data_IF_213988523370
#
_entry.id   IF_213988523370
#
_cell.length_a   1.000
_cell.length_b   1.000
_cell.length_c   1.000
_cell.angle_alpha   90.00
_cell.angle_beta   90.00
_cell.angle_gamma   90.00
#
_symmetry.space_group_name_H-M   'P 1'
#
loop_
_entity.id
_entity.type
_entity.pdbx_description
1 polymer ?
#
# COMPACT_ATOMS: atom_id res chain seq x y z
N UNK A 1 19.62 -91.46 -14.76
CA UNK A 1 18.64 -91.63 -15.78
C UNK A 1 17.26 -91.56 -14.58
N UNK A 2 16.36 -90.38 -15.32
CA UNK A 2 15.06 -89.94 -14.92
C UNK A 2 14.56 -90.33 -13.36
N UNK A 3 13.90 -89.60 -12.95
CA UNK A 3 12.60 -88.50 -13.15
C UNK A 3 12.76 -87.37 -12.28
N UNK A 4 11.77 -86.45 -12.83
CA UNK A 4 10.94 -85.09 -12.73
C UNK A 4 10.33 -85.44 -11.20
N UNK A 5 9.42 -84.70 -10.22
CA UNK A 5 8.84 -83.69 -10.40
C UNK A 5 8.43 -82.42 -9.24
N UNK A 6 8.76 -81.56 -9.57
CA UNK A 6 7.15 -80.02 -8.80
C UNK A 6 7.70 -79.52 -7.29
N UNK A 7 6.83 -78.43 -6.86
CA UNK A 7 6.32 -77.58 -6.59
C UNK A 7 7.50 -77.11 -4.96
N UNK A 8 7.73 -75.68 -4.75
CA UNK A 8 6.32 -74.41 -5.09
C UNK A 8 7.26 -73.31 -5.43
N UNK A 9 7.10 -72.43 -6.47
CA UNK A 9 7.32 -71.16 -6.37
C UNK A 9 6.90 -70.16 -5.66
N UNK A 10 7.32 -69.42 -4.72
CA UNK A 10 6.81 -68.75 -3.77
C UNK A 10 7.14 -66.99 -4.46
N UNK A 11 6.27 -66.54 -5.23
CA UNK A 11 6.33 -65.26 -5.76
C UNK A 11 5.99 -63.88 -4.87
N UNK A 12 7.36 -63.52 -4.14
CA UNK A 12 7.02 -62.30 -3.92
C UNK A 12 6.81 -60.76 -4.53
N UNK A 13 6.32 -60.47 -4.60
CA UNK A 13 5.70 -59.43 -5.98
C UNK A 13 6.11 -58.16 -4.85
N UNK A 14 7.64 -57.09 -5.44
CA UNK A 14 8.33 -56.23 -4.60
C UNK A 14 7.18 -55.03 -5.63
N UNK A 15 6.60 -54.61 -4.88
CA UNK A 15 5.61 -53.27 -5.48
C UNK A 15 6.47 -52.42 -4.72
N UNK A 16 7.20 -51.66 -5.41
CA UNK A 16 8.30 -50.31 -5.60
C UNK A 16 7.40 -49.08 -6.12
N UNK A 17 6.75 -48.50 -5.06
CA UNK A 17 5.47 -47.29 -4.97
C UNK A 17 6.90 -46.32 -5.47
N UNK A 18 6.96 -46.08 -6.86
CA UNK A 18 7.95 -44.80 -7.37
C UNK A 18 6.73 -43.69 -6.76
N UNK A 19 7.16 -42.68 -6.50
CA UNK A 19 6.76 -41.66 -6.20
C UNK A 19 7.38 -40.47 -6.99
N UNK A 20 6.15 -40.55 -7.85
CA UNK A 20 6.04 -39.70 -8.79
C UNK A 20 5.69 -37.66 -8.25
N UNK A 21 7.34 -37.52 -8.05
CA UNK A 21 7.15 -35.83 -7.91
C UNK A 21 6.61 -35.53 -9.13
N UNK A 22 5.47 -34.66 -9.02
CA UNK A 22 4.81 -34.06 -10.07
C UNK A 22 5.42 -32.20 -9.79
N UNK A 23 6.70 -31.98 -10.61
CA UNK A 23 7.03 -31.23 -11.06
C UNK A 23 5.88 -30.33 -11.34
N UNK A 24 5.21 -29.44 -10.69
CA UNK A 24 4.66 -28.68 -11.56
C UNK A 24 5.13 -27.40 -12.03
N UNK A 25 5.83 -27.29 -13.52
CA UNK A 25 6.10 -26.38 -14.23
C UNK A 25 6.41 -24.95 -13.68
N UNK A 26 7.25 -24.34 -13.07
CA UNK A 26 7.09 -23.09 -12.66
C UNK A 26 7.02 -22.09 -14.03
N UNK A 27 6.26 -22.16 -14.51
CA UNK A 27 5.52 -20.76 -15.55
C UNK A 27 6.54 -19.80 -15.47
N UNK A 28 7.97 -19.80 -15.06
CA UNK A 28 8.66 -18.34 -15.69
C UNK A 28 8.34 -17.65 -16.92
N UNK A 29 7.72 -17.37 -17.76
CA UNK A 29 6.78 -16.28 -18.55
C UNK A 29 7.76 -15.19 -18.63
N UNK A 30 8.79 -15.04 -18.70
CA UNK A 30 9.63 -13.68 -19.06
C UNK A 30 9.62 -13.07 -20.85
N UNK A 31 9.01 -12.04 -20.87
CA UNK A 31 9.63 -11.42 -22.36
C UNK A 31 8.42 -9.81 -22.04
N UNK A 32 8.64 -8.60 -22.77
CA UNK A 32 10.12 -8.25 -22.91
C UNK A 32 9.35 -6.75 -23.00
N UNK A 33 10.48 -5.51 -22.56
CA UNK A 33 10.68 -4.26 -22.50
C UNK A 33 11.49 -3.74 -21.63
N UNK A 34 12.59 -3.10 -21.29
CA UNK A 34 13.48 -2.98 -20.96
C UNK A 34 12.88 -1.69 -20.77
N UNK A 35 12.19 -0.58 -20.11
CA UNK A 35 11.86 0.66 -19.52
C UNK A 35 11.55 0.85 -17.97
N UNK A 36 11.36 -0.35 -17.42
CA UNK A 36 10.48 -0.05 -15.82
C UNK A 36 11.35 -0.93 -14.72
N UNK A 37 12.68 -1.37 -15.19
CA UNK A 37 13.32 -2.29 -14.48
C UNK A 37 13.52 -2.26 -12.74
N UNK A 38 12.37 -1.67 -12.27
CA UNK A 38 12.58 -2.00 -10.75
C UNK A 38 11.23 -1.10 -9.99
N UNK A 39 10.24 -0.44 -10.95
CA UNK A 39 8.77 -0.19 -10.41
C UNK A 39 7.48 -0.91 -10.40
N UNK A 40 7.11 -2.01 -9.61
CA UNK A 40 5.33 -2.51 -9.95
C UNK A 40 4.32 -1.90 -10.77
N UNK A 41 4.43 -0.51 -10.48
CA UNK A 41 3.46 0.23 -11.25
C UNK A 41 3.49 0.79 -12.71
N UNK A 42 5.08 0.39 -13.20
CA UNK A 42 5.39 0.48 -14.38
C UNK A 42 4.56 0.06 -15.57
N UNK A 43 3.90 -1.16 -15.26
CA UNK A 43 2.93 -1.98 -16.43
C UNK A 43 2.02 -0.88 -16.83
N UNK A 44 1.88 0.37 -16.14
CA UNK A 44 0.68 1.09 -16.59
C UNK A 44 1.45 2.04 -18.23
N UNK A 45 2.46 1.75 -18.11
CA UNK A 45 3.25 2.48 -18.94
C UNK A 45 3.15 2.07 -20.70
N UNK A 46 2.98 0.79 -20.73
CA UNK A 46 2.67 0.02 -22.20
C UNK A 46 1.18 0.70 -22.64
N UNK A 47 -0.15 0.63 -21.49
CA UNK A 47 -1.29 0.60 -21.86
C UNK A 47 -1.59 2.60 -22.35
N UNK A 48 -0.64 3.48 -22.10
CA UNK A 48 -0.54 4.62 -22.72
C UNK A 48 -1.59 5.02 -23.80
N UNK A 49 -2.37 5.67 -23.64
CA UNK A 49 -3.73 6.01 -24.30
C UNK A 49 -4.80 4.80 -24.78
N UNK A 50 -4.97 3.91 -23.98
CA UNK A 50 -5.92 3.11 -24.00
C UNK A 50 -7.14 3.65 -23.26
N UNK A 51 -8.30 3.78 -23.91
CA UNK A 51 -9.30 3.54 -24.18
C UNK A 51 -10.92 2.88 -23.81
N UNK A 52 -11.42 3.11 -23.52
CA UNK A 52 -12.95 2.51 -23.66
C UNK A 52 -13.08 1.66 -24.74
N UNK A 53 -14.01 0.28 -25.15
CA UNK A 53 -13.85 -0.46 -25.91
C UNK A 53 -12.47 -1.36 -27.01
N UNK A 54 -11.25 -1.01 -26.27
CA UNK A 54 -10.69 -1.89 -26.21
C UNK A 54 -10.01 -2.85 -25.10
N UNK A 55 -9.41 -4.41 -25.74
CA UNK A 55 -8.88 -5.38 -25.20
C UNK A 55 -7.31 -5.06 -25.09
N UNK A 56 -6.41 -4.90 -23.81
CA UNK A 56 -5.41 -4.86 -24.10
C UNK A 56 -4.37 -5.60 -22.87
N UNK A 57 -3.53 -6.47 -23.28
CA UNK A 57 -2.89 -7.30 -22.31
C UNK A 57 -2.54 -6.37 -21.23
N UNK A 58 -2.85 -6.69 -19.94
CA UNK A 58 -2.40 -5.47 -18.69
C UNK A 58 -3.35 -4.71 -17.88
N UNK A 59 -4.62 -4.23 -19.10
CA UNK A 59 -5.29 -3.43 -18.38
C UNK A 59 -6.52 -4.06 -16.90
N UNK A 60 -6.16 -5.24 -16.61
CA UNK A 60 -6.54 -6.28 -15.46
C UNK A 60 -5.90 -5.78 -14.34
N UNK A 61 -4.74 -5.47 -14.82
CA UNK A 61 -3.59 -4.78 -13.63
C UNK A 61 -3.86 -3.24 -13.46
N UNK A 62 -4.37 -2.42 -13.99
CA UNK A 62 -5.13 -1.25 -13.73
C UNK A 62 -6.35 -1.21 -13.11
N UNK A 63 -7.55 -2.67 -13.36
CA UNK A 63 -7.91 -2.37 -12.77
C UNK A 63 -8.13 -2.72 -11.17
N UNK A 64 -6.54 -3.43 -10.81
CA UNK A 64 -6.41 -4.17 -9.82
C UNK A 64 -5.74 -2.90 -9.27
N UNK A 65 -5.18 -2.07 -9.33
CA UNK A 65 -4.65 -0.69 -8.98
C UNK A 65 -5.60 0.25 -8.80
N UNK A 66 -6.55 0.59 -9.27
CA UNK A 66 -7.78 1.14 -8.69
C UNK A 66 -8.81 0.77 -7.78
N UNK A 67 -8.49 -0.62 -7.89
CA UNK A 67 -9.53 -1.33 -7.10
C UNK A 67 -8.80 -1.23 -5.38
N UNK A 68 -7.62 -1.65 -5.76
CA UNK A 68 -6.42 -1.00 -4.32
C UNK A 68 -6.68 -0.38 -3.65
N UNK A 69 -6.67 1.29 -4.57
CA UNK A 69 -6.53 2.87 -4.10
C UNK A 69 -7.96 2.97 -3.74
N UNK A 70 -9.14 2.35 -4.54
CA UNK A 70 -10.46 2.80 -3.59
C UNK A 70 -11.10 3.42 -4.81
N UNK A 71 -10.83 3.09 -6.35
CA UNK A 71 -11.50 3.83 -7.58
C UNK A 71 -11.77 2.99 -8.23
N UNK A 72 -11.50 1.61 -8.23
CA UNK A 72 -12.82 0.74 -9.07
C UNK A 72 -14.03 0.60 -8.07
N UNK A 73 -15.22 1.14 -8.84
CA UNK A 73 -16.44 0.65 -7.95
C UNK A 73 -17.66 0.22 -8.71
N UNK A 74 -18.82 -0.46 -7.96
CA UNK A 74 -19.00 -1.37 -8.73
C UNK A 74 -20.45 -0.14 -9.44
N UNK A 75 -20.96 0.63 -8.71
CA UNK A 75 -21.52 1.65 -9.36
C UNK A 75 -20.86 2.86 -8.28
N UNK A 76 -21.66 3.90 -9.09
CA UNK A 76 -21.80 5.36 -8.41
C UNK A 76 -22.44 5.27 -6.66
N UNK A 77 -23.78 4.92 -6.93
CA UNK A 77 -24.42 4.49 -5.79
C UNK A 77 -24.34 3.51 -4.98
N UNK A 78 -23.91 2.61 -5.17
CA UNK A 78 -23.54 1.59 -4.36
C UNK A 78 -22.51 1.46 -3.38
N UNK A 79 -21.22 2.36 -3.28
CA UNK A 79 -20.01 2.39 -3.00
C UNK A 79 -19.28 1.30 -2.14
N UNK A 80 -19.51 -0.18 -3.17
CA UNK A 80 -19.17 -1.24 -3.31
C UNK A 80 -18.25 -1.59 -4.54
N UNK A 81 -16.98 -1.52 -3.57
CA UNK A 81 -16.08 -2.35 -5.51
C UNK A 81 -16.82 -3.04 -6.18
N UNK A 82 -16.31 -2.19 -7.34
CA UNK A 82 -16.58 -3.42 -8.44
C UNK A 82 -15.44 -4.46 -8.87
N UNK A 83 -16.00 -5.96 -9.01
CA UNK A 83 -15.49 -6.96 -8.94
C UNK A 83 -14.80 -7.22 -10.58
N UNK A 84 -13.44 -7.01 -10.16
CA UNK A 84 -12.54 -7.58 -11.36
C UNK A 84 -12.87 -8.95 -10.97
N UNK A 85 -13.07 -9.61 -12.58
CA UNK A 85 -13.62 -10.87 -12.69
C UNK A 85 -12.43 -11.52 -12.68
N UNK A 86 -12.75 -12.59 -11.40
CA UNK A 86 -11.31 -13.73 -10.81
C UNK A 86 -10.67 -14.33 -12.08
N UNK A 87 -11.46 -14.21 -13.23
CA UNK A 87 -11.29 -15.19 -14.40
C UNK A 87 -10.02 -14.01 -15.02
N UNK A 88 -8.88 -14.91 -15.86
CA UNK A 88 -7.71 -14.49 -16.15
C UNK A 88 -7.68 -13.24 -17.61
N UNK A 89 -9.15 -13.26 -17.89
CA UNK A 89 -8.60 -12.93 -19.60
C UNK A 89 -9.66 -11.16 -19.18
N UNK A 90 -9.99 -10.44 -17.98
CA UNK A 90 -10.73 -9.47 -17.67
C UNK A 90 -9.57 -7.77 -18.26
N UNK A 91 -9.05 -8.05 -19.30
CA UNK A 91 -8.50 -6.99 -20.27
C UNK A 91 -9.50 -6.22 -20.96
N UNK A 92 -10.54 -6.26 -20.63
CA UNK A 92 -11.38 -5.47 -21.66
C UNK A 92 -11.38 -4.00 -20.83
N UNK A 93 -10.94 -2.97 -21.39
CA UNK A 93 -11.65 -1.49 -21.43
C UNK A 93 -13.09 -1.06 -20.90
N UNK A 94 -13.79 -1.50 -20.02
CA UNK A 94 -15.15 -1.64 -20.00
C UNK A 94 -15.78 0.14 -19.53
N UNK A 95 -16.83 0.07 -19.35
CA UNK A 95 -17.39 1.53 -18.25
C UNK A 95 -17.14 1.35 -17.24
N UNK A 96 -16.52 0.51 -16.42
CA UNK A 96 -16.71 0.38 -15.36
C UNK A 96 -14.36 1.03 -14.57
N UNK A 97 -13.61 0.80 -15.68
CA UNK A 97 -12.75 1.27 -16.02
C UNK A 97 -12.61 2.83 -16.18
N UNK A 98 -13.71 3.00 -17.18
CA UNK A 98 -13.54 5.08 -17.42
C UNK A 98 -14.42 5.13 -16.35
N UNK A 99 -14.80 4.78 -15.90
CA UNK A 99 -15.50 5.94 -14.84
C UNK A 99 -14.55 5.59 -13.13
N UNK A 100 -13.80 4.90 -13.68
CA UNK A 100 -12.85 4.77 -12.53
C UNK A 100 -11.73 5.67 -12.36
N UNK A 101 -10.76 5.62 -13.89
CA UNK A 101 -10.26 6.59 -14.12
C UNK A 101 -10.38 7.67 -14.49
N UNK A 102 -11.58 8.10 -14.63
CA UNK A 102 -12.28 9.42 -14.54
C UNK A 102 -12.14 10.04 -12.62
N UNK A 103 -12.82 9.09 -11.99
CA UNK A 103 -12.63 9.82 -10.51
C UNK A 103 -11.02 9.40 -10.29
N UNK A 104 -10.14 8.82 -10.48
CA UNK A 104 -8.74 9.15 -10.56
C UNK A 104 -8.63 10.35 -10.85
N UNK A 105 -8.52 10.64 -11.97
CA UNK A 105 -8.18 11.87 -12.98
C UNK A 105 -9.03 13.78 -12.38
N UNK A 106 -9.93 13.61 -11.63
CA UNK A 106 -10.50 14.44 -10.85
C UNK A 106 -10.06 14.32 -9.55
N UNK A 107 -9.22 13.51 -8.99
CA UNK A 107 -9.25 13.60 -7.67
C UNK A 107 -8.20 13.68 -7.65
N UNK A 108 -6.54 14.05 -8.79
CA UNK A 108 -5.69 14.66 -8.98
C UNK A 108 -5.71 15.70 -9.92
N UNK A 109 -6.53 16.15 -10.08
CA UNK A 109 -6.97 17.07 -10.99
C UNK A 109 -6.21 17.52 -12.31
N UNK A 110 -5.83 16.13 -12.90
CA UNK A 110 -5.66 16.07 -14.26
C UNK A 110 -6.82 15.80 -15.13
N UNK A 111 -6.51 16.79 -16.34
CA UNK A 111 -7.74 16.46 -17.24
C UNK A 111 -8.18 15.58 -17.55
N UNK A 112 -9.99 15.36 -17.39
CA UNK A 112 -10.44 14.38 -17.01
C UNK A 112 -11.00 13.27 -18.48
N UNK A 113 -10.21 12.68 -19.28
CA UNK A 113 -10.54 12.16 -20.60
C UNK A 113 -11.18 10.97 -20.44
N UNK A 114 -11.00 10.26 -19.42
CA UNK A 114 -10.98 8.80 -19.05
C UNK A 114 -10.75 7.72 -19.76
N UNK A 115 -9.47 8.15 -20.38
CA UNK A 115 -8.21 7.34 -21.03
C UNK A 115 -6.79 7.30 -20.60
N UNK A 116 -6.59 6.31 -20.47
CA UNK A 116 -5.10 6.08 -19.88
C UNK A 116 -4.18 7.37 -20.36
N UNK A 117 -4.39 8.34 -20.09
CA UNK A 117 -3.45 9.38 -21.21
C UNK A 117 -2.06 9.55 -20.49
N UNK A 118 -1.19 10.36 -20.71
CA UNK A 118 0.10 10.23 -20.08
C UNK A 118 0.09 11.07 -18.97
N UNK A 119 -0.43 11.95 -18.84
CA UNK A 119 -0.42 12.52 -17.62
C UNK A 119 -1.02 11.42 -16.15
N UNK A 120 -2.22 10.72 -16.96
CA UNK A 120 -2.85 9.42 -15.68
C UNK A 120 -1.74 8.44 -15.46
N UNK A 121 -0.69 8.20 -16.83
CA UNK A 121 0.10 7.20 -16.55
C UNK A 121 1.06 7.46 -15.93
N UNK A 122 1.52 8.75 -15.85
CA UNK A 122 2.92 9.43 -14.90
C UNK A 122 2.56 9.31 -13.68
N UNK A 123 1.14 10.01 -13.53
CA UNK A 123 0.46 10.02 -12.24
C UNK A 123 0.79 8.53 -11.48
N UNK A 124 0.43 7.88 -12.27
CA UNK A 124 0.01 6.44 -10.88
C UNK A 124 1.09 5.22 -10.97
N UNK A 125 2.37 6.27 -11.64
CA UNK A 125 3.61 5.59 -11.62
C UNK A 125 4.72 6.02 -10.55
N UNK A 126 3.99 7.26 -9.81
CA UNK A 126 4.25 7.37 -8.89
C UNK A 126 4.47 6.82 -7.09
N UNK A 127 5.71 6.62 -6.80
CA UNK A 127 5.23 5.58 -5.41
C UNK A 127 3.80 6.27 -4.65
N UNK A 128 4.15 5.90 -3.88
CA UNK A 128 2.95 6.55 -2.45
C UNK A 128 2.36 5.68 -1.18
N UNK A 129 1.75 6.27 -0.89
CA UNK A 129 1.51 5.53 0.86
C UNK A 129 0.04 4.70 -0.11
N UNK A 130 -0.10 3.04 0.69
CA UNK A 130 -1.14 1.70 0.46
C UNK A 130 -2.55 2.35 1.24
N UNK A 131 -2.44 3.44 1.81
CA UNK A 131 -3.61 3.64 2.59
C UNK A 131 -4.61 3.90 1.53
N UNK A 132 -5.79 3.52 1.37
CA UNK A 132 -7.17 3.48 -0.08
C UNK A 132 -7.45 4.82 0.51
N UNK A 133 -7.99 5.37 -1.11
CA UNK A 133 -8.17 7.02 -1.35
C UNK A 133 -9.96 6.69 -1.07
N UNK A 134 -10.58 5.50 -1.09
CA UNK A 134 -12.21 5.16 -0.72
C UNK A 134 -12.51 6.00 0.41
N UNK A 135 -11.89 6.36 1.36
CA UNK A 135 -12.69 6.44 2.33
C UNK A 135 -13.20 8.13 2.03
N UNK A 136 -12.21 9.48 1.52
CA UNK A 136 -11.71 10.39 1.04
C UNK A 136 -12.89 10.29 -0.27
N UNK A 137 -12.52 9.41 -1.47
CA UNK A 137 -13.99 9.09 -2.16
C UNK A 137 -15.32 9.49 -1.73
N UNK A 138 -15.83 8.51 -1.09
CA UNK A 138 -17.01 8.42 -0.16
C UNK A 138 -17.53 9.09 0.45
N UNK A 139 -16.50 10.29 1.54
CA UNK A 139 -16.62 11.78 1.81
C UNK A 139 -16.97 12.73 0.94
N UNK A 140 -16.43 12.72 0.05
CA UNK A 140 -16.70 13.72 -1.06
C UNK A 140 -18.00 13.37 -1.90
N UNK A 141 -18.55 12.18 -1.97
CA UNK A 141 -20.01 11.81 -2.65
C UNK A 141 -20.99 12.44 -1.77
N UNK A 142 -21.05 11.82 -0.81
CA UNK A 142 -21.60 12.02 0.51
C UNK A 142 -21.99 13.76 1.32
N UNK A 143 -20.94 14.62 0.31
CA UNK A 143 -20.97 15.83 1.21
C UNK A 143 -20.17 15.84 2.65
N UNK A 144 -19.34 14.98 2.55
CA UNK A 144 -18.99 14.72 4.16
C UNK A 144 -17.63 15.72 4.40
N UNK A 145 -16.89 15.24 5.35
CA UNK A 145 -15.69 15.60 5.57
C UNK A 145 -14.35 14.75 5.42
N UNK A 146 -14.06 15.66 4.17
CA UNK A 146 -12.96 14.26 3.72
C UNK A 146 -11.30 14.39 4.46
N UNK A 147 -11.54 15.03 5.17
CA UNK A 147 -10.27 15.06 6.12
C UNK A 147 -10.11 13.83 7.26
N UNK A 148 -11.02 12.87 7.27
CA UNK A 148 -11.17 11.60 8.32
C UNK A 148 -11.91 10.51 7.79
N UNK A 149 -11.46 9.93 8.62
CA UNK A 149 -11.90 8.26 8.07
C UNK A 149 -13.18 8.16 8.58
N UNK A 150 -14.49 7.18 7.70
CA UNK A 150 -15.83 7.18 7.95
C UNK A 150 -15.78 6.64 9.32
N UNK A 151 -17.03 7.43 10.22
CA UNK A 151 -16.83 7.38 11.46
C UNK A 151 -15.79 8.38 12.05
N UNK A 152 -15.20 8.87 12.20
CA UNK A 152 -14.13 9.93 12.57
C UNK A 152 -13.16 9.23 13.56
N UNK A 153 -13.25 8.05 13.69
CA UNK A 153 -11.98 7.18 14.65
C UNK A 153 -10.58 7.86 15.19
N UNK A 154 -10.74 8.10 16.48
CA UNK A 154 -9.76 8.90 17.33
C UNK A 154 -9.33 8.22 19.10
N UNK A 155 -8.12 8.39 19.08
CA UNK A 155 -7.83 8.16 20.16
C UNK A 155 -8.74 9.16 21.46
N UNK A 156 -8.80 7.72 22.70
CA UNK A 156 -9.52 8.55 23.96
C UNK A 156 -8.93 9.06 24.50
N UNK A 157 -7.26 9.13 24.33
CA UNK A 157 -6.27 9.86 25.68
C UNK A 157 -5.21 10.36 24.23
N UNK A 158 -4.68 11.03 25.28
CA UNK A 158 -3.69 12.44 24.53
C UNK A 158 -2.28 11.63 24.84
N UNK A 159 -1.60 10.86 25.72
CA UNK A 159 -0.58 9.93 25.97
C UNK A 159 -0.61 8.02 25.36
N UNK A 160 0.22 8.31 24.33
CA UNK A 160 0.67 7.16 23.31
C UNK A 160 2.02 7.28 23.33
N UNK A 161 1.88 5.30 23.75
CA UNK A 161 3.19 4.95 23.46
C UNK A 161 3.09 4.57 22.18
N UNK A 162 4.54 4.35 21.82
CA UNK A 162 4.77 3.42 20.71
C UNK A 162 6.29 2.49 20.52
N UNK A 163 6.24 1.54 20.08
CA UNK A 163 7.31 0.74 20.01
C UNK A 163 7.78 0.14 18.20
N UNK A 164 8.71 -0.37 18.37
CA UNK A 164 8.79 -1.48 16.96
C UNK A 164 8.43 -2.41 17.29
N UNK A 165 7.80 -2.93 15.87
CA UNK A 165 7.09 -4.13 16.76
C UNK A 165 8.00 -5.95 16.57
N UNK A 166 7.66 -6.52 17.37
CA UNK A 166 8.22 -7.83 17.47
C UNK A 166 9.21 -8.78 16.74
N UNK A 167 8.21 -8.25 15.30
CA UNK A 167 8.55 -8.79 13.61
C UNK A 167 8.94 -8.04 13.06
N UNK A 168 9.43 -6.99 12.92
CA UNK A 168 10.02 -5.80 12.50
C UNK A 168 11.39 -6.08 11.75
N UNK A 169 11.32 -5.85 10.52
CA UNK A 169 12.58 -6.49 10.28
C UNK A 169 13.16 -5.32 8.94
N UNK A 170 13.67 -3.73 9.26
CA UNK A 170 14.08 -2.92 8.79
C UNK A 170 15.23 -3.33 7.28
N UNK A 171 15.55 -2.89 6.69
CA UNK A 171 16.32 -2.74 5.85
C UNK A 171 18.14 -2.71 6.16
N UNK A 172 18.57 -4.31 5.50
CA UNK A 172 20.04 -4.10 5.86
C UNK A 172 20.96 -3.12 5.56
N UNK A 173 21.77 -2.10 6.87
CA UNK A 173 22.37 -1.29 6.51
C UNK A 173 21.45 -0.51 7.30
N UNK A 174 20.10 0.13 7.87
CA UNK A 174 19.77 0.97 8.34
C UNK A 174 19.68 0.47 9.81
N UNK A 175 20.14 1.66 10.44
CA UNK A 175 20.13 1.52 11.69
C UNK A 175 18.98 1.92 12.75
N UNK A 176 18.60 0.75 13.57
CA UNK A 176 17.64 1.28 14.43
C UNK A 176 17.01 2.29 15.07
N UNK A 177 18.73 2.99 15.00
CA UNK A 177 18.78 4.18 16.19
C UNK A 177 18.21 5.44 15.13
N UNK A 178 18.58 5.22 13.54
CA UNK A 178 18.10 6.58 12.99
C UNK A 178 16.58 6.31 12.30
N UNK A 179 16.67 4.92 12.76
CA UNK A 179 14.81 4.83 11.97
C UNK A 179 13.80 5.45 13.49
N UNK A 180 14.31 5.50 13.94
CA UNK A 180 13.98 5.69 15.77
C UNK A 180 13.90 7.32 15.78
N UNK A 181 15.50 7.93 15.19
CA UNK A 181 14.78 9.26 15.50
C UNK A 181 14.05 9.90 14.25
N UNK A 182 14.20 9.56 13.25
CA UNK A 182 13.39 9.90 11.75
C UNK A 182 11.69 9.75 12.31
N UNK A 183 11.40 8.97 13.32
CA UNK A 183 9.80 8.67 13.36
C UNK A 183 9.76 9.20 14.70
N UNK A 184 10.94 9.45 15.79
CA UNK A 184 10.71 10.68 16.91
C UNK A 184 10.30 12.29 16.50
N UNK A 185 10.96 12.29 15.26
CA UNK A 185 10.39 13.95 14.66
C UNK A 185 9.38 13.86 14.31
N UNK A 186 9.24 13.16 13.55
CA UNK A 186 7.62 12.68 12.82
C UNK A 186 6.56 13.04 14.03
N UNK A 187 6.86 12.24 15.28
CA UNK A 187 5.78 12.17 16.45
C UNK A 187 6.12 14.09 17.09
N UNK A 188 7.21 14.48 17.23
CA UNK A 188 7.08 15.84 17.67
C UNK A 188 6.69 16.61 16.63
N UNK A 189 6.50 16.59 15.65
CA UNK A 189 5.45 17.50 14.65
C UNK A 189 4.08 17.75 14.71
N UNK A 190 3.92 16.23 15.14
CA UNK A 190 2.37 16.29 15.33
C UNK A 190 2.17 16.62 16.97
N UNK A 191 3.16 16.19 17.98
CA UNK A 191 2.89 16.77 19.29
C UNK A 191 2.68 18.54 19.53
N UNK A 192 3.90 18.92 18.59
CA UNK A 192 4.10 20.66 18.39
C UNK A 192 2.86 21.05 18.18
N UNK A 193 1.53 20.67 17.17
CA UNK A 193 0.11 20.93 17.20
C UNK A 193 -1.10 20.50 17.36
N UNK A 194 -0.65 19.78 18.36
CA UNK A 194 -1.77 18.57 19.68
C UNK A 194 -1.85 19.09 20.71
N UNK A 195 -2.56 18.42 21.86
CA UNK A 195 -2.39 17.84 23.10
C UNK A 195 -1.86 16.60 23.10
N UNK A 196 -1.15 16.09 22.30
CA UNK A 196 -0.52 14.82 22.29
C UNK A 196 0.72 14.78 23.03
N UNK A 197 0.81 13.74 23.28
CA UNK A 197 2.45 13.23 24.20
C UNK A 197 2.84 12.16 23.55
N UNK A 198 3.87 11.62 22.90
CA UNK A 198 4.43 10.36 22.54
C UNK A 198 5.19 9.81 23.48
N UNK A 199 5.62 8.67 23.50
CA UNK A 199 6.55 8.03 24.46
C UNK A 199 7.16 6.87 23.66
N UNK A 200 8.66 6.85 23.74
CA UNK A 200 8.92 5.02 23.17
C UNK A 200 9.20 4.42 23.91
N UNK A 201 8.63 3.07 23.60
CA UNK A 201 9.00 2.03 24.07
C UNK A 201 10.15 0.66 23.86
N UNK A 202 10.56 0.91 24.35
CA UNK A 202 12.28 0.07 23.92
C UNK A 202 12.02 -1.56 23.86
N UNK A 203 11.17 -1.87 25.07
CA UNK A 203 10.62 -3.15 24.74
C UNK A 203 9.92 -3.66 23.46
N UNK A 204 9.98 -4.55 22.78
CA UNK A 204 9.22 -4.55 21.42
C UNK A 204 7.90 -5.81 22.03
N UNK A 205 8.42 -6.54 23.18
CA UNK A 205 6.98 -7.34 24.24
C UNK A 205 6.20 -6.68 25.13
N UNK A 206 6.76 -5.06 24.94
CA UNK A 206 5.67 -4.58 25.90
C UNK A 206 4.21 -4.10 25.30
N UNK A 207 3.14 -3.70 25.91
CA UNK A 207 2.25 -3.04 25.22
C UNK A 207 2.43 -1.49 24.76
N UNK A 208 1.96 -1.50 23.55
CA UNK A 208 2.60 0.36 23.06
C UNK A 208 0.67 -0.10 22.16
N UNK A 209 0.23 1.75 22.58
CA UNK A 209 -0.49 1.77 21.61
C UNK A 209 -0.45 2.48 19.92
N UNK A 210 1.09 2.25 19.52
CA UNK A 210 1.43 2.31 17.83
C UNK A 210 2.27 1.39 17.63
N UNK A 211 2.02 0.46 17.35
CA UNK A 211 3.17 -0.44 16.91
C UNK A 211 3.89 0.45 15.52
N UNK A 212 5.06 0.16 14.91
CA UNK A 212 5.48 0.48 13.84
C UNK A 212 6.61 -0.50 13.12
N UNK A 213 6.37 -1.28 12.21
CA UNK A 213 6.87 -2.33 12.18
C UNK A 213 7.44 -1.71 10.14
N UNK A 214 8.82 -2.95 10.24
CA UNK A 214 9.29 -3.11 8.52
C UNK A 214 8.38 -4.76 8.27
N UNK A 215 7.86 -4.11 6.97
CA UNK A 215 8.03 -6.25 6.25
C UNK A 215 8.21 -5.75 5.02
N UNK A 216 8.55 -6.88 4.77
CA UNK A 216 8.26 -7.14 3.08
C UNK A 216 6.91 -8.20 2.45
N UNK A 217 6.30 -7.56 1.23
CA UNK A 217 5.51 -8.57 1.24
C UNK A 217 4.68 -8.71 1.47
N UNK A 218 3.79 -10.03 1.55
CA UNK A 218 2.49 -10.52 2.46
C UNK A 218 3.07 -10.49 3.62
N UNK A 219 2.36 -9.42 5.04
CA UNK A 219 2.55 -9.56 6.44
C UNK A 219 1.54 -10.05 6.97
N UNK A 220 0.22 -10.15 6.28
CA UNK A 220 -1.09 -10.99 7.09
C UNK A 220 -2.03 -9.85 7.37
N UNK A 221 -2.04 -8.51 7.26
CA UNK A 221 -3.28 -7.83 7.04
C UNK A 221 -3.73 -7.59 5.54
N UNK A 222 -3.13 -7.47 3.97
CA UNK A 222 -3.31 -7.51 3.48
C UNK A 222 -4.20 -5.64 2.79
N UNK A 223 -3.41 -4.99 1.75
CA UNK A 223 -2.98 -5.52 0.89
C UNK A 223 -1.25 -5.82 1.07
N UNK A 224 -0.96 -6.98 0.24
CA UNK A 224 0.79 -7.09 0.70
C UNK A 224 1.65 -5.98 0.07
N UNK A 225 2.79 -5.88 0.74
CA UNK A 225 3.82 -4.61 -0.43
C UNK A 225 4.12 -5.25 -1.68
N UNK A 226 4.56 -4.41 -2.66
CA UNK A 226 4.97 -4.72 -3.92
C UNK A 226 6.27 -4.83 -4.23
N UNK A 227 7.14 -4.59 -3.16
CA UNK A 227 8.41 -4.31 -2.97
C UNK A 227 8.93 -2.91 -3.56
N UNK A 228 10.26 -2.70 -4.11
CA UNK A 228 10.88 -1.32 -4.41
C UNK A 228 10.02 -0.73 -5.33
N UNK A 229 9.97 0.54 -4.51
CA UNK A 229 8.89 1.68 -4.77
C UNK A 229 7.57 1.34 -4.93
N UNK A 230 6.54 1.72 -5.34
CA UNK A 230 5.60 1.40 -5.50
C UNK A 230 4.60 1.57 -4.66
N UNK A 231 4.10 1.06 -3.63
CA UNK A 231 3.05 1.14 -2.08
C UNK A 231 4.56 1.34 -0.83
N UNK A 232 5.06 2.45 -0.53
CA UNK A 232 6.14 2.60 0.00
C UNK A 232 5.92 2.36 1.54
N UNK A 233 4.37 2.59 2.03
CA UNK A 233 4.20 2.35 3.48
C UNK A 233 2.68 2.22 3.46
N UNK A 234 2.10 1.97 4.99
CA UNK A 234 0.15 1.91 4.95
C UNK A 234 0.08 2.27 6.77
N UNK A 235 -0.59 2.66 7.09
CA UNK A 235 -1.06 3.03 8.64
C UNK A 235 -2.84 2.52 8.80
N UNK A 236 -2.93 2.32 9.68
CA UNK A 236 -4.46 1.81 10.09
C UNK A 236 -5.07 3.32 11.24
N UNK A 237 -6.18 2.90 10.79
CA UNK A 237 -7.30 4.05 12.05
C UNK A 237 -7.08 4.30 12.88
N UNK A 238 -7.31 5.26 14.13
CA UNK A 238 -6.93 4.86 15.47
C UNK A 238 -7.94 3.83 16.12
N UNK A 239 -6.83 3.35 17.28
CA UNK A 239 -7.36 2.25 17.65
C UNK A 239 -6.57 0.98 17.13
N UNK A 240 -6.49 1.05 16.33
CA UNK A 240 -5.55 -0.03 15.62
C UNK A 240 -4.11 -0.15 16.32
N UNK A 241 -3.87 1.25 15.57
CA UNK A 241 -2.29 1.53 15.53
C UNK A 241 -1.26 0.81 14.99
N UNK A 242 -1.39 0.75 14.29
CA UNK A 242 -0.62 -0.29 13.18
C UNK A 242 -0.04 1.09 12.12
N UNK A 243 1.63 0.77 11.80
CA UNK A 243 2.29 1.49 11.02
C UNK A 243 3.51 0.81 10.61
N UNK A 244 3.10 0.36 8.64
CA UNK A 244 3.86 -1.01 8.27
C UNK A 244 4.54 0.22 7.02
N UNK A 245 6.06 -0.01 7.08
CA UNK A 245 7.10 0.54 6.12
C UNK A 245 7.21 -0.94 5.18
N UNK A 246 7.51 -0.69 4.00
CA UNK A 246 7.73 -1.43 2.71
C UNK A 246 9.35 -1.83 3.32
N UNK A 247 9.97 -2.94 4.05
CA UNK A 247 11.23 -3.27 4.20
C UNK A 247 11.88 -3.58 3.01
N UNK A 248 11.68 -3.48 1.63
CA UNK A 248 11.79 -3.68 0.65
C UNK A 248 12.59 -2.29 0.10
N UNK A 249 12.13 -1.27 0.56
CA UNK A 249 12.82 0.08 -0.06
C UNK A 249 14.09 0.33 0.63
N UNK A 250 14.95 1.59 -0.76
CA UNK A 250 15.91 2.30 0.81
C UNK A 250 15.69 3.61 0.78
N UNK A 251 15.19 3.04 2.15
CA UNK A 251 14.94 3.93 3.10
C UNK A 251 15.91 4.82 3.54
N UNK A 252 16.35 6.07 3.64
CA UNK A 252 17.02 7.22 4.68
C UNK A 252 15.99 8.40 5.16
N UNK A 253 16.89 8.67 6.48
CA UNK A 253 16.93 9.88 7.31
C UNK A 253 17.49 11.38 6.50
N UNK A 254 18.41 10.91 5.29
CA UNK A 254 19.12 12.47 4.22
C UNK A 254 18.79 11.37 3.14
N UNK A 255 17.34 11.91 2.46
CA UNK A 255 17.56 10.47 0.79
C UNK A 255 18.45 11.24 -0.20
N UNK A 256 19.29 10.49 -1.04
CA UNK A 256 19.22 10.45 -2.25
C UNK A 256 18.21 10.58 -3.27
N UNK A 257 18.55 11.11 -4.38
CA UNK A 257 17.31 11.09 -5.59
C UNK A 257 17.20 9.59 -5.38
N UNK A 258 17.67 8.62 -5.23
CA UNK A 258 17.23 7.20 -5.92
C UNK A 258 16.61 6.78 -3.70
N UNK A 259 16.42 7.23 -3.36
CA UNK A 259 16.37 7.08 -1.58
C UNK A 259 14.68 7.50 -1.61
N UNK A 260 14.05 6.71 -0.47
CA UNK A 260 13.01 7.14 0.12
C UNK A 260 12.95 7.96 1.67
N UNK A 261 12.13 8.96 1.95
CA UNK A 261 12.26 10.09 3.08
C UNK A 261 11.70 8.97 4.34
N UNK A 262 12.53 8.40 5.42
CA UNK A 262 11.65 8.04 6.62
C UNK A 262 10.83 8.70 7.36
N UNK A 263 11.38 10.32 7.58
CA UNK A 263 10.55 11.11 8.45
C UNK A 263 9.52 11.73 7.53
N UNK A 264 9.63 11.71 6.12
CA UNK A 264 8.74 11.93 5.48
C UNK A 264 6.90 10.76 5.65
N UNK A 265 7.57 9.70 5.79
CA UNK A 265 6.08 8.94 5.31
C UNK A 265 6.01 9.10 6.74
N UNK A 266 6.92 8.55 7.61
CA UNK A 266 6.34 8.65 9.24
C UNK A 266 5.44 9.71 9.67
N UNK A 267 5.87 11.05 8.86
CA UNK A 267 4.99 12.42 9.39
C UNK A 267 3.34 12.06 8.64
N UNK A 268 3.38 11.58 7.67
CA UNK A 268 2.36 10.65 6.78
C UNK A 268 1.61 9.88 7.74
N UNK A 269 2.31 8.48 7.67
CA UNK A 269 1.70 7.16 8.27
C UNK A 269 1.24 7.78 9.27
N UNK A 270 1.83 8.88 10.60
CA UNK A 270 1.34 9.01 11.71
C UNK A 270 -0.06 9.63 11.83
N UNK A 271 -0.12 10.24 10.43
CA UNK A 271 -1.63 11.34 10.53
C UNK A 271 -2.66 10.24 10.31
N UNK A 272 -2.70 9.23 9.61
CA UNK A 272 -3.44 8.58 9.48
C UNK A 272 -3.83 7.39 10.96
N UNK A 273 -2.57 7.30 11.44
CA UNK A 273 -2.56 6.65 12.84
C UNK A 273 -3.59 7.61 13.92
N UNK A 274 -3.04 8.73 13.43
CA UNK A 274 -3.74 9.82 14.13
C UNK A 274 -5.59 10.52 14.02
N UNK A 275 -5.86 9.52 12.48
CA UNK A 275 -6.90 9.69 11.91
C UNK A 275 -7.43 10.62 10.76
N UNK A 276 -6.44 10.96 10.17
CA UNK A 276 -6.67 11.85 9.09
C UNK A 276 -6.59 11.11 7.69
N UNK A 277 -7.65 11.42 6.80
CA UNK A 277 -7.44 10.50 5.23
C UNK A 277 -6.31 11.20 4.53
N UNK A 278 -5.83 11.14 3.02
CA UNK A 278 -5.33 11.90 2.31
C UNK A 278 -5.82 12.85 2.05
N UNK A 279 -4.78 13.88 1.95
CA UNK A 279 -5.35 15.28 1.59
C UNK A 279 -4.75 15.49 0.16
N UNK A 280 -5.80 16.19 -0.90
CA UNK A 280 -5.81 16.25 -2.42
C UNK A 280 -5.03 17.57 -2.42
N UNK A 281 -4.20 18.30 -1.80
CA UNK A 281 -3.81 19.16 -1.71
C UNK A 281 -1.85 18.60 -1.51
N UNK A 282 -1.49 18.96 -3.41
CA UNK A 282 0.02 18.50 -3.33
C UNK A 282 1.24 18.77 -2.07
N UNK A 283 1.14 19.88 -1.72
CA UNK A 283 1.75 20.57 -0.50
C UNK A 283 1.79 19.70 0.49
N UNK A 284 1.12 19.29 1.02
CA UNK A 284 -0.04 18.93 2.43
C UNK A 284 0.93 17.46 2.27
N UNK A 285 1.57 16.94 3.66
CA UNK A 285 2.13 16.10 3.90
C UNK A 285 1.14 14.44 4.01
N UNK A 286 -0.41 14.74 4.27
CA UNK A 286 -0.91 14.25 3.47
C UNK A 286 -1.17 13.69 2.06
N UNK A 287 -0.72 14.67 1.25
CA UNK A 287 -0.81 13.80 -0.30
C UNK A 287 -0.14 12.73 -0.35
N UNK A 288 -0.79 11.76 -1.18
CA UNK A 288 -0.40 10.42 -0.91
C UNK A 288 0.66 9.62 -1.56
N UNK A 289 0.89 10.67 -2.47
CA UNK A 289 2.78 10.36 -3.31
C UNK A 289 3.72 11.08 -3.11
N UNK A 290 4.95 9.83 -2.84
CA UNK A 290 6.07 10.65 -2.43
C UNK A 290 7.70 10.45 -3.49
N UNK A 291 7.79 10.98 -4.01
CA UNK A 291 9.17 11.03 -5.25
C UNK A 291 10.24 10.44 -4.48
N UNK A 292 11.22 9.39 -5.26
CA UNK A 292 12.57 9.92 -4.91
C UNK A 292 12.95 10.88 -4.18
N UNK A 293 13.95 10.70 -2.99
CA UNK A 293 14.50 11.66 -2.94
C UNK A 293 13.47 13.21 -2.45
N UNK A 294 12.08 12.74 -2.71
CA UNK A 294 11.50 14.03 -2.31
C UNK A 294 11.17 13.81 -0.69
N UNK A 295 11.18 15.14 0.06
CA UNK A 295 11.35 15.66 1.41
C UNK A 295 9.84 16.18 1.98
N UNK A 296 9.35 15.54 2.75
CA UNK A 296 8.00 16.56 3.22
C UNK A 296 7.72 16.42 4.71
N UNK A 297 8.64 16.99 5.46
CA UNK A 297 8.78 17.56 6.97
C UNK A 297 8.02 18.21 7.50
N UNK A 298 7.43 18.92 6.60
CA UNK A 298 6.63 20.23 7.07
C UNK A 298 4.58 20.39 7.03
N UNK A 299 3.81 20.17 7.70
CA UNK A 299 2.54 20.31 8.32
C UNK A 299 2.35 21.37 7.49
N UNK A 300 1.26 21.41 6.40
CA UNK A 300 0.59 22.68 6.17
C UNK A 300 -0.57 22.76 7.03
N UNK A 301 -1.01 24.16 7.00
CA UNK A 301 -2.41 24.83 7.41
C UNK A 301 -3.77 23.66 7.44
N UNK A 302 -3.73 23.06 6.18
CA UNK A 302 -4.93 22.13 6.14
C UNK A 302 -4.79 20.70 6.78
N UNK A 303 -3.58 20.47 7.55
CA UNK A 303 -3.75 19.00 7.80
C UNK A 303 -3.65 19.74 9.98
N UNK A 304 -3.02 20.76 9.73
CA UNK A 304 -2.88 21.68 10.90
C UNK A 304 -4.36 21.79 11.98
N UNK A 305 -5.52 22.26 10.34
CA UNK A 305 -6.65 22.71 10.99
C UNK A 305 -7.74 20.86 11.18
N UNK A 306 -7.43 20.41 10.30
CA UNK A 306 -7.91 19.30 10.07
C UNK A 306 -7.71 18.04 12.05
N UNK A 307 -6.60 18.30 11.81
CA UNK A 307 -6.51 17.60 13.23
C UNK A 307 -6.81 18.42 14.50
N UNK A 308 -6.64 19.44 14.90
CA UNK A 308 -7.03 19.72 15.53
C UNK A 308 -9.10 19.75 15.66
N UNK A 309 -9.35 19.81 14.48
CA UNK A 309 -10.67 19.99 14.38
C UNK A 309 -10.99 18.35 15.05
N UNK A 310 -10.57 17.36 14.51
CA UNK A 310 -11.15 15.64 15.01
C UNK A 310 -10.89 15.76 16.44
N UNK A 311 -9.57 16.13 17.04
CA UNK A 311 -9.65 16.37 18.39
C UNK A 311 -10.52 17.54 19.47
N UNK A 312 -10.92 18.38 19.06
CA UNK A 312 -11.62 19.41 19.54
C UNK A 312 -10.42 20.44 19.93
N UNK A 313 -9.14 20.40 19.76
CA UNK A 313 -8.49 21.33 19.93
C UNK A 313 -8.42 22.85 19.94
N UNK A 314 -8.29 24.10 21.05
CA UNK A 314 -8.54 25.20 20.51
C UNK A 314 -8.13 25.63 19.53
N UNK A 315 -8.53 26.84 18.49
CA UNK A 315 -7.81 27.64 17.44
C UNK A 315 -6.24 27.86 18.13
N UNK A 316 -5.46 27.92 17.19
CA UNK A 316 -3.97 29.01 17.60
C UNK A 316 -4.01 30.47 17.18
#
# INVERSE_FOLDING_TARGET
MSTMTLLRVLATTFLLVSLVVINSPTFAVGHTNQISGNNPFGFVHQLKGARRGQSIEGLRDVKQYLQKFGYYLNDDNKDTYANVDQNDDDDEFDEFLEAAIKRYQRTYRIPVSGALDHATTSQMMIPRCGVSDHGVILALRRFGDDRFFPGKPKWNKNHLRYKFGPKSRPPAGLKEATIKAAVDKAFQSWKNVTNFTFEYVASRTAEAEVEISFYSRDHGDNPPFDGPNGTLAHAFAPRAGLIHYDADEKWSDDPSPMEVDLESLGLHEIGHALGLLHSYYYAAVMYPYFGPGQVKRELQRIEIEAIRDLYNLPSK
#
